data_IF_844823281709
#
_entry.id   IF_844823281709
#
_cell.length_a   1.000
_cell.length_b   1.000
_cell.length_c   1.000
_cell.angle_alpha   90.00
_cell.angle_beta   90.00
_cell.angle_gamma   90.00
#
_symmetry.space_group_name_H-M   'P 1'
#
loop_
_entity.id
_entity.type
_entity.pdbx_description
1 polymer ?
#
# COMPACT_ATOMS: atom_id res chain seq x y z
N UNK A 1 -42.94 -45.32 -30.56
CA UNK A 1 -43.50 -45.05 -29.34
C UNK A 1 -42.66 -44.66 -28.00
N UNK A 2 -42.14 -43.46 -27.61
CA UNK A 2 -41.35 -43.27 -26.51
C UNK A 2 -40.50 -42.15 -26.43
N UNK A 3 -41.66 -40.77 -26.22
CA UNK A 3 -41.58 -40.06 -25.76
C UNK A 3 -40.16 -39.07 -25.17
N UNK A 4 -39.03 -38.16 -26.06
CA UNK A 4 -38.21 -37.71 -25.09
C UNK A 4 -38.61 -36.67 -23.94
N UNK A 5 -38.27 -36.96 -22.75
CA UNK A 5 -38.73 -36.34 -21.52
C UNK A 5 -37.76 -34.92 -21.68
N UNK A 6 -37.99 -34.02 -21.63
CA UNK A 6 -37.25 -32.54 -21.55
C UNK A 6 -36.53 -32.54 -19.90
N UNK A 7 -35.32 -32.22 -20.25
CA UNK A 7 -34.18 -32.14 -18.79
C UNK A 7 -34.55 -31.49 -18.33
N UNK A 8 -34.94 -30.63 -17.42
CA UNK A 8 -34.95 -29.40 -16.48
C UNK A 8 -33.66 -28.33 -16.69
N UNK A 9 -33.57 -27.37 -17.47
CA UNK A 9 -33.11 -26.47 -17.47
C UNK A 9 -32.95 -26.18 -16.51
N UNK A 10 -31.49 -25.88 -16.08
CA UNK A 10 -31.01 -25.40 -14.77
C UNK A 10 -31.41 -23.82 -14.64
N UNK A 11 -32.35 -23.24 -14.13
CA UNK A 11 -33.00 -21.95 -13.81
C UNK A 11 -31.20 -21.47 -13.68
N UNK A 12 -30.80 -20.41 -14.19
CA UNK A 12 -29.69 -19.46 -14.11
C UNK A 12 -29.63 -19.29 -12.56
N UNK A 13 -28.82 -19.74 -12.03
CA UNK A 13 -28.41 -18.92 -10.39
C UNK A 13 -28.02 -17.83 -10.29
N UNK A 14 -28.97 -16.63 -9.86
CA UNK A 14 -28.77 -15.21 -10.19
C UNK A 14 -27.26 -15.69 -8.73
N UNK A 15 -26.07 -14.29 -9.43
CA UNK A 15 -25.14 -14.36 -8.61
C UNK A 15 -25.63 -13.27 -7.56
N UNK A 16 -24.81 -13.93 -6.52
CA UNK A 16 -25.82 -13.21 -4.71
C UNK A 16 -25.26 -11.48 -5.33
N UNK A 17 -26.26 -10.67 -5.39
CA UNK A 17 -25.59 -8.86 -5.93
C UNK A 17 -24.80 -8.79 -4.27
N UNK A 18 -23.57 -8.37 -4.45
CA UNK A 18 -22.65 -7.74 -3.43
C UNK A 18 -22.48 -6.18 -3.33
N UNK A 19 -23.46 -5.67 -2.33
CA UNK A 19 -23.13 -4.06 -2.37
C UNK A 19 -21.60 -3.57 -2.10
N UNK A 20 -21.70 -2.91 -3.25
CA UNK A 20 -20.16 -1.81 -2.91
C UNK A 20 -19.55 -1.85 -1.54
N UNK A 21 -20.40 -2.12 -0.24
CA UNK A 21 -20.32 -1.08 1.00
C UNK A 21 -19.79 -2.63 1.60
N UNK A 22 -20.29 -3.78 1.58
CA UNK A 22 -20.14 -5.47 1.79
C UNK A 22 -18.92 -6.01 1.07
N UNK A 23 -18.37 -5.79 0.04
CA UNK A 23 -16.75 -5.70 -0.76
C UNK A 23 -16.05 -4.96 -0.37
N UNK A 24 -16.30 -3.50 0.13
CA UNK A 24 -15.30 -2.46 0.75
C UNK A 24 -15.04 -3.68 2.10
N UNK A 25 -15.95 -3.75 2.73
CA UNK A 25 -16.07 -4.53 4.08
C UNK A 25 -14.85 -5.49 3.67
N UNK A 26 -15.19 -6.26 3.72
CA UNK A 26 -14.26 -7.69 3.02
C UNK A 26 -13.00 -7.60 2.74
N UNK A 27 -12.77 -6.68 1.64
CA UNK A 27 -11.70 -6.57 1.23
C UNK A 27 -10.70 -5.45 2.39
N UNK A 28 -11.47 -4.70 3.07
CA UNK A 28 -10.56 -4.23 4.55
C UNK A 28 -9.86 -5.05 5.49
N UNK A 29 -10.88 -5.61 5.80
CA UNK A 29 -10.72 -7.03 6.76
C UNK A 29 -9.41 -8.11 6.19
N UNK A 30 -9.60 -8.40 4.60
CA UNK A 30 -8.61 -9.27 4.10
C UNK A 30 -7.72 -8.72 4.11
N UNK A 31 -7.06 -7.62 4.03
CA UNK A 31 -5.94 -6.45 4.31
C UNK A 31 -5.73 -6.35 5.60
N UNK A 32 -6.17 -6.00 6.73
CA UNK A 32 -5.94 -6.70 7.69
C UNK A 32 -5.17 -7.31 8.28
N UNK A 33 -5.85 -8.73 7.93
CA UNK A 33 -5.45 -10.06 8.51
C UNK A 33 -4.24 -10.43 7.46
N UNK A 34 -4.36 -10.22 6.37
CA UNK A 34 -3.10 -10.09 5.89
C UNK A 34 -1.62 -8.97 6.18
N UNK A 35 -1.63 -8.29 6.28
CA UNK A 35 -0.48 -7.71 7.11
C UNK A 35 -0.58 -8.30 8.37
N UNK A 36 -1.36 -8.45 9.58
CA UNK A 36 -1.37 -9.17 10.57
C UNK A 36 -0.25 -10.11 10.91
N UNK A 37 -0.18 -10.83 9.70
CA UNK A 37 0.79 -12.26 8.97
C UNK A 37 1.72 -11.87 8.97
N UNK A 38 1.99 -10.81 8.11
CA UNK A 38 3.38 -10.29 7.31
C UNK A 38 3.56 -9.47 8.53
N UNK A 39 3.23 -8.84 9.56
CA UNK A 39 4.03 -8.69 11.47
C UNK A 39 5.06 -9.61 11.84
N UNK A 40 3.92 -10.62 11.87
CA UNK A 40 3.86 -11.79 13.32
C UNK A 40 5.51 -12.49 12.45
N UNK A 41 4.83 -13.11 10.86
CA UNK A 41 6.43 -13.15 10.39
C UNK A 41 7.23 -12.84 10.33
N UNK A 42 7.46 -11.31 10.26
CA UNK A 42 8.80 -10.81 10.52
C UNK A 42 9.11 -10.41 12.12
N UNK A 43 8.30 -11.50 12.87
CA UNK A 43 8.90 -11.54 14.06
C UNK A 43 8.57 -10.03 15.18
N UNK A 44 7.80 -9.35 14.32
CA UNK A 44 7.18 -7.97 15.21
C UNK A 44 5.60 -8.45 15.47
N UNK A 45 5.51 -6.83 16.74
CA UNK A 45 4.25 -7.07 17.56
C UNK A 45 3.08 -5.91 16.85
N UNK A 46 3.78 -4.82 16.34
CA UNK A 46 2.93 -4.13 15.52
C UNK A 46 3.79 -3.92 14.27
N UNK A 47 2.79 -3.26 13.03
CA UNK A 47 3.00 -3.36 12.25
C UNK A 47 4.49 -1.62 12.15
N UNK A 48 4.51 -0.65 13.75
CA UNK A 48 5.15 0.18 13.45
C UNK A 48 6.14 0.50 14.02
N UNK A 49 6.78 -0.68 13.95
CA UNK A 49 7.77 -1.54 14.21
C UNK A 49 8.58 -1.62 12.73
N UNK A 50 7.95 -1.71 12.11
CA UNK A 50 8.96 -1.80 10.94
C UNK A 50 9.54 -0.47 10.44
N UNK A 51 11.02 -0.84 10.35
CA UNK A 51 12.21 -0.04 10.07
C UNK A 51 13.18 0.28 8.84
N UNK A 52 13.14 1.23 8.21
CA UNK A 52 13.85 1.59 6.94
C UNK A 52 14.58 0.16 6.08
N UNK A 53 15.39 -0.36 7.19
CA UNK A 53 16.67 -1.00 7.13
C UNK A 53 15.84 -2.80 6.84
N UNK A 54 14.69 -2.59 7.27
CA UNK A 54 13.89 -4.28 7.31
C UNK A 54 12.86 -4.43 5.80
N UNK A 55 13.08 -3.34 5.01
CA UNK A 55 11.80 -2.88 4.46
C UNK A 55 12.62 -2.94 3.09
N UNK A 56 12.86 -3.89 1.87
CA UNK A 56 13.11 -4.11 0.66
C UNK A 56 12.49 -3.60 -0.56
N UNK A 57 12.99 -2.69 -1.08
CA UNK A 57 12.26 -2.44 -2.69
C UNK A 57 12.80 -2.79 -4.36
N UNK A 58 12.40 -3.71 -5.01
CA UNK A 58 12.79 -4.44 -6.13
C UNK A 58 12.82 -3.03 -7.20
N UNK A 59 14.22 -2.69 -7.40
CA UNK A 59 14.38 -1.46 -8.37
C UNK A 59 14.83 -1.90 -9.72
N UNK A 60 15.12 -3.30 -10.18
CA UNK A 60 15.47 -3.85 -11.32
C UNK A 60 15.49 -5.20 -11.40
N UNK A 61 15.24 -6.33 -12.24
CA UNK A 61 14.83 -7.36 -12.61
C UNK A 61 15.69 -8.25 -11.49
N UNK A 62 16.88 -7.70 -11.15
CA UNK A 62 18.04 -8.39 -10.80
C UNK A 62 18.61 -7.81 -9.38
N UNK A 63 17.81 -6.49 -8.96
CA UNK A 63 18.88 -5.86 -8.03
C UNK A 63 17.55 -5.64 -6.90
N UNK A 64 17.74 -5.68 -5.83
CA UNK A 64 16.58 -5.25 -4.51
C UNK A 64 17.79 -4.51 -2.95
N UNK A 65 16.92 -3.18 -2.80
CA UNK A 65 18.01 -2.50 -1.97
C UNK A 65 16.99 -2.37 -1.01
N UNK A 66 17.20 -2.05 0.45
CA UNK A 66 16.55 -1.65 1.63
C UNK A 66 16.44 -0.24 1.42
N UNK A 67 15.26 0.48 2.31
CA UNK A 67 14.43 1.45 1.69
C UNK A 67 15.39 2.51 2.37
N UNK A 68 16.56 2.22 3.45
CA UNK A 68 17.38 3.04 3.89
C UNK A 68 18.38 3.59 3.15
N UNK A 69 18.69 2.68 2.47
CA UNK A 69 19.64 2.29 0.67
C UNK A 69 19.34 3.91 0.01
N UNK A 70 18.01 3.79 -0.24
CA UNK A 70 17.00 4.09 -1.38
C UNK A 70 16.91 5.67 -1.14
N UNK A 71 16.26 5.82 -0.16
CA UNK A 71 15.52 6.84 0.68
C UNK A 71 16.22 7.67 1.47
N UNK A 72 16.19 9.18 1.51
CA UNK A 72 16.81 10.06 2.67
C UNK A 72 15.51 10.17 3.55
N UNK A 73 15.76 9.53 4.55
CA UNK A 73 15.08 9.37 6.30
C UNK A 73 15.61 10.69 7.07
N UNK A 74 14.53 11.38 7.11
CA UNK A 74 15.24 13.06 8.27
C UNK A 74 14.88 12.42 9.46
N UNK A 75 15.55 13.17 10.38
CA UNK A 75 16.01 13.33 11.51
C UNK A 75 14.35 13.82 12.11
N UNK A 76 13.69 13.52 13.48
CA UNK A 76 12.42 14.77 14.28
C UNK A 76 13.07 16.51 14.32
N UNK A 77 12.44 16.65 13.43
CA UNK A 77 13.06 18.63 13.65
C UNK A 77 13.73 18.89 12.31
N UNK A 78 14.24 18.40 11.32
CA UNK A 78 15.50 18.06 10.42
C UNK A 78 15.14 19.21 9.62
N UNK A 79 13.59 19.03 9.30
CA UNK A 79 12.76 19.74 8.01
C UNK A 79 12.80 21.59 8.27
N UNK A 80 12.63 21.78 9.39
CA UNK A 80 12.63 22.82 10.15
C UNK A 80 13.74 23.77 10.38
N UNK A 81 14.87 23.04 10.21
CA UNK A 81 16.07 23.59 10.40
C UNK A 81 16.68 23.68 8.50
N UNK A 82 15.61 23.37 7.89
CA UNK A 82 16.51 23.08 6.64
C UNK A 82 17.16 21.52 6.16
N UNK A 83 16.61 21.13 5.55
CA UNK A 83 16.83 19.66 5.50
C UNK A 83 18.24 19.40 4.93
N UNK A 84 19.10 18.63 5.51
CA UNK A 84 20.33 18.40 5.28
C UNK A 84 20.94 18.01 3.68
N UNK A 85 19.58 16.55 3.43
CA UNK A 85 19.83 16.04 2.35
C UNK A 85 19.51 17.07 0.82
N UNK A 86 20.96 17.15 0.28
CA UNK A 86 20.36 18.01 -1.01
C UNK A 86 19.25 17.92 -1.66
N UNK A 87 18.76 16.49 -2.15
CA UNK A 87 17.62 16.41 -2.67
C UNK A 87 16.30 16.85 -1.85
N UNK A 88 16.29 16.62 -0.86
CA UNK A 88 15.16 17.08 0.12
C UNK A 88 15.27 18.70 0.13
N UNK A 89 16.14 18.98 0.49
CA UNK A 89 16.36 20.44 0.72
C UNK A 89 16.22 21.48 -1.12
N UNK A 90 16.63 20.50 -1.74
CA UNK A 90 15.70 21.35 -2.87
C UNK A 90 14.05 21.34 -3.13
N UNK A 91 13.46 20.14 -2.69
CA UNK A 91 12.26 20.14 -2.63
C UNK A 91 11.62 21.38 -1.48
N UNK A 92 12.23 21.10 -0.42
CA UNK A 92 11.77 21.88 0.57
C UNK A 92 11.82 23.41 0.18
N UNK A 93 13.09 24.36 -0.42
CA UNK A 93 12.89 25.42 -0.99
C UNK A 93 11.91 25.51 -1.71
N UNK A 94 11.06 24.81 -2.45
CA UNK A 94 10.13 25.03 -3.23
C UNK A 94 8.64 24.32 -2.73
N UNK A 95 8.39 24.67 -1.57
CA UNK A 95 7.36 23.71 -0.82
C UNK A 95 7.03 25.58 0.09
N UNK A 96 5.41 25.22 0.19
CA UNK A 96 5.02 26.41 0.51
C UNK A 96 3.66 25.93 1.89
N UNK A 97 3.73 26.23 3.32
CA UNK A 97 2.49 25.90 3.79
C UNK A 97 1.09 26.26 3.33
N UNK A 98 1.29 27.17 2.85
CA UNK A 98 -0.12 27.76 2.62
C UNK A 98 -0.53 27.49 0.73
N UNK A 99 0.09 26.73 0.04
CA UNK A 99 -0.11 26.53 -1.16
C UNK A 99 0.41 25.39 -2.04
N UNK A 100 -0.23 24.42 -2.23
CA UNK A 100 -0.21 23.19 -3.06
C UNK A 100 0.90 23.73 -4.72
N UNK A 101 1.02 24.81 -5.05
CA UNK A 101 1.70 25.07 -5.86
C UNK A 101 3.73 25.29 -5.74
N UNK A 102 3.64 24.60 -6.43
CA UNK A 102 5.73 24.53 -6.68
C UNK A 102 6.04 26.11 -6.91
N UNK A 103 6.47 26.49 -5.58
CA UNK A 103 7.23 27.94 -5.63
C UNK A 103 8.44 27.70 -6.27
N UNK A 104 8.75 28.67 -7.07
CA UNK A 104 9.87 28.60 -8.53
C UNK A 104 10.58 29.76 -8.03
N UNK A 105 11.55 30.14 -7.21
CA UNK A 105 12.43 31.05 -6.57
C UNK A 105 12.74 31.48 -8.02
#
# INVERSE_FOLDING_TARGET
>A
MGWGMPHPMRSPQSKPEITPRARTLTFQQSTLSALHDIVVACGLNSPDEFTPDGLRQRISAVEMRSFDELYPFVEPGELLEGARDPRLARWWAQADATSFKRQIA
#
